data_IF_701641293565
#
_entry.id   IF_701641293565
#
_cell.length_a   1.000
_cell.length_b   1.000
_cell.length_c   1.000
_cell.angle_alpha   90.00
_cell.angle_beta   90.00
_cell.angle_gamma   90.00
#
_symmetry.space_group_name_H-M   'P 1'
#
loop_
_entity.id
_entity.type
_entity.pdbx_description
1 polymer ?
#
# COMPACT_ATOMS: atom_id res chain seq x y z
N UNK A 1 -3.39 -46.63 7.21
CA UNK A 1 -3.44 -45.65 6.02
C UNK A 1 -2.19 -44.99 5.85
N UNK A 2 -1.75 -45.09 5.19
CA UNK A 2 -0.19 -45.44 4.38
C UNK A 2 -0.27 -43.66 3.71
N UNK A 3 0.09 -42.66 4.33
CA UNK A 3 0.47 -41.42 3.79
C UNK A 3 1.87 -41.67 2.82
N UNK A 4 1.73 -41.27 1.22
CA UNK A 4 2.52 -41.08 0.78
C UNK A 4 3.58 -40.23 1.03
N UNK A 5 4.79 -40.57 1.37
CA UNK A 5 6.38 -40.22 0.94
C UNK A 5 6.22 -38.50 0.35
N UNK A 6 6.83 -38.07 1.62
CA UNK A 6 6.99 -36.46 0.63
C UNK A 6 8.62 -36.43 0.23
N UNK A 7 8.52 -36.63 -1.26
CA UNK A 7 9.77 -36.51 -1.92
C UNK A 7 10.27 -35.66 -1.82
N UNK A 8 11.54 -35.64 -0.61
CA UNK A 8 12.59 -34.58 -0.28
C UNK A 8 12.99 -34.20 -1.78
N UNK A 9 13.29 -33.33 -2.48
CA UNK A 9 13.45 -32.85 -3.18
C UNK A 9 15.25 -32.41 -2.96
N UNK A 10 16.54 -32.68 -3.94
CA UNK A 10 17.38 -32.50 -3.11
C UNK A 10 17.83 -30.88 -3.13
N UNK A 11 18.31 -30.62 -2.33
CA UNK A 11 18.69 -29.12 -1.65
C UNK A 11 19.90 -28.99 -2.66
N UNK A 12 19.99 -28.66 -4.22
CA UNK A 12 20.54 -28.17 -5.13
C UNK A 12 20.54 -26.95 -4.76
N UNK A 13 21.89 -26.24 -5.12
CA UNK A 13 22.45 -25.26 -4.85
C UNK A 13 21.23 -24.36 -6.66
N UNK A 14 20.90 -23.18 -6.36
CA UNK A 14 19.88 -22.58 -7.43
C UNK A 14 20.98 -21.78 -7.88
N UNK A 15 20.57 -22.19 -9.70
CA UNK A 15 21.50 -20.83 -10.09
C UNK A 15 21.07 -19.47 -10.13
N UNK A 16 21.76 -18.69 -10.35
CA UNK A 16 21.20 -16.92 -10.64
C UNK A 16 19.89 -16.96 -11.84
N UNK A 17 19.74 -17.59 -12.57
CA UNK A 17 18.46 -17.41 -13.61
C UNK A 17 17.26 -18.43 -12.30
N UNK A 18 17.49 -19.27 -11.72
CA UNK A 18 16.22 -19.96 -11.53
C UNK A 18 15.97 -18.93 -10.17
N UNK A 19 17.00 -18.36 -9.65
CA UNK A 19 16.62 -17.11 -8.28
C UNK A 19 16.42 -15.91 -9.02
N UNK A 20 16.03 -15.77 -10.14
CA UNK A 20 15.84 -14.57 -10.98
C UNK A 20 14.29 -14.95 -11.03
N UNK A 21 14.05 -15.77 -11.69
CA UNK A 21 12.64 -16.25 -11.78
C UNK A 21 11.34 -16.34 -11.41
N UNK A 22 12.29 -17.08 -10.08
CA UNK A 22 11.32 -16.84 -8.86
C UNK A 22 10.89 -15.58 -8.27
N UNK A 23 11.91 -14.26 -8.06
CA UNK A 23 11.64 -13.17 -8.02
C UNK A 23 10.51 -12.59 -9.35
N UNK A 24 11.02 -12.95 -10.39
CA UNK A 24 10.21 -12.28 -11.02
C UNK A 24 8.61 -12.48 -11.06
N UNK A 25 8.31 -14.09 -10.72
CA UNK A 25 7.07 -14.93 -10.26
C UNK A 25 6.32 -14.32 -9.50
N UNK A 26 7.50 -14.13 -8.08
CA UNK A 26 6.64 -13.98 -6.96
C UNK A 26 6.50 -12.63 -6.30
N UNK A 27 6.87 -11.51 -7.83
CA UNK A 27 6.97 -9.80 -7.48
C UNK A 27 5.55 -9.60 -7.71
N UNK A 28 4.50 -9.05 -7.01
CA UNK A 28 3.22 -8.65 -7.71
C UNK A 28 3.03 -6.95 -7.67
N UNK A 29 3.26 -6.19 -8.71
CA UNK A 29 3.30 -4.67 -8.48
C UNK A 29 1.60 -4.34 -8.21
N UNK A 30 1.19 -3.66 -7.09
CA UNK A 30 0.44 -3.64 -6.62
C UNK A 30 0.20 -2.12 -6.92
N UNK A 31 -1.19 -1.91 -7.06
CA UNK A 31 -1.51 -0.38 -8.05
C UNK A 31 -1.70 0.56 -6.71
N UNK A 32 -0.83 1.52 -6.68
CA UNK A 32 -1.12 2.41 -5.49
C UNK A 32 -3.08 2.97 -6.01
N UNK A 33 -3.53 2.50 -4.52
CA UNK A 33 -4.85 2.76 -4.48
C UNK A 33 -4.73 4.11 -3.71
N UNK A 34 -5.32 5.45 -4.82
CA UNK A 34 -6.24 6.43 -4.60
C UNK A 34 -6.79 6.58 -3.77
N UNK A 35 -6.76 6.21 -2.15
CA UNK A 35 -7.61 6.02 -1.15
C UNK A 35 -8.40 7.88 -1.28
N UNK A 36 -9.22 8.10 -2.11
CA UNK A 36 -10.18 9.13 -2.81
C UNK A 36 -11.02 9.95 -2.03
N UNK A 37 -10.76 9.89 -0.45
CA UNK A 37 -11.10 10.89 0.53
C UNK A 37 -10.38 12.58 -0.57
N UNK A 38 -11.68 12.99 -0.73
CA UNK A 38 -11.30 14.17 -1.95
C UNK A 38 -10.76 15.04 -0.50
N UNK A 39 -9.93 15.34 0.11
CA UNK A 39 -9.53 15.85 1.12
C UNK A 39 -9.33 17.72 0.56
N UNK A 40 -9.62 18.15 0.96
CA UNK A 40 -8.66 19.68 0.79
C UNK A 40 -8.27 20.34 2.16
N UNK A 41 -7.25 20.92 2.20
CA UNK A 41 -6.09 21.21 2.98
C UNK A 41 -6.46 22.79 3.65
N UNK A 42 -6.07 22.93 4.74
CA UNK A 42 -6.10 23.92 5.14
C UNK A 42 -4.88 24.81 4.32
N UNK A 43 -4.73 26.01 4.08
CA UNK A 43 -4.05 26.49 3.55
C UNK A 43 -3.14 27.40 4.61
N UNK A 44 -3.60 28.04 6.09
CA UNK A 44 -2.89 28.08 6.73
C UNK A 44 -1.89 27.21 7.57
N UNK A 45 -2.08 26.16 7.94
CA UNK A 45 -1.70 24.97 8.95
C UNK A 45 -1.69 23.47 8.52
N UNK A 46 -1.68 23.27 7.16
CA UNK A 46 -1.62 21.88 6.13
C UNK A 46 -3.01 20.96 6.59
N UNK A 47 -3.61 21.26 7.55
CA UNK A 47 -4.59 20.16 7.95
C UNK A 47 -5.21 19.58 6.92
N UNK A 48 -6.10 17.97 6.63
CA UNK A 48 -6.14 17.34 5.79
C UNK A 48 -7.43 17.47 6.69
N UNK A 49 -8.97 18.18 5.56
CA UNK A 49 -10.29 17.77 5.80
C UNK A 49 -10.68 17.15 4.56
N UNK A 50 -12.00 16.81 5.25
CA UNK A 50 -12.86 16.02 4.04
C UNK A 50 -13.61 17.55 3.26
N UNK A 51 -13.57 17.35 1.59
CA UNK A 51 -13.76 18.26 0.73
C UNK A 51 -14.87 19.12 0.96
N UNK A 52 -15.74 17.75 1.41
CA UNK A 52 -17.73 18.23 1.78
C UNK A 52 -17.69 18.77 2.46
N UNK A 53 -16.42 18.82 3.75
CA UNK A 53 -16.91 19.87 5.09
C UNK A 53 -17.78 21.17 4.86
N UNK A 54 -18.88 21.32 5.67
CA UNK A 54 -19.50 22.84 6.09
C UNK A 54 -18.83 23.52 6.66
N UNK A 55 -17.99 23.34 7.52
CA UNK A 55 -16.62 24.04 8.57
C UNK A 55 -16.36 25.44 7.86
N UNK A 56 -16.67 26.20 8.03
CA UNK A 56 -16.60 27.96 7.98
C UNK A 56 -14.64 27.94 8.47
N UNK A 57 -14.39 27.59 9.69
CA UNK A 57 -13.49 27.51 10.36
C UNK A 57 -12.45 26.10 10.54
N UNK A 58 -11.04 26.46 10.41
CA UNK A 58 -10.52 25.01 10.73
C UNK A 58 -10.09 25.09 12.13
N UNK A 59 -10.81 23.87 12.60
CA UNK A 59 -10.82 23.23 14.03
C UNK A 59 -9.67 23.21 14.90
N UNK A 60 -8.39 23.35 13.81
CA UNK A 60 -6.93 23.16 14.13
C UNK A 60 -6.72 24.08 15.21
N UNK A 61 -6.72 25.39 13.70
CA UNK A 61 -6.20 26.57 13.96
C UNK A 61 -7.28 28.00 13.72
N UNK A 62 -8.36 27.83 14.02
CA UNK A 62 -8.94 28.50 13.86
C UNK A 62 -9.09 29.17 12.97
N UNK A 63 -8.66 29.03 11.64
CA UNK A 63 -8.42 29.92 10.50
C UNK A 63 -9.84 29.68 9.47
N UNK A 64 -10.19 30.84 9.10
CA UNK A 64 -11.33 30.40 7.85
C UNK A 64 -10.94 29.90 6.71
N UNK A 65 -11.51 29.29 6.19
CA UNK A 65 -11.41 28.24 4.95
C UNK A 65 -11.14 29.10 3.37
N UNK A 66 -12.34 30.05 3.37
CA UNK A 66 -11.74 30.98 2.68
C UNK A 66 -11.22 31.89 2.78
#
# INVERSE_FOLDING_TARGET
MNQPNEEQQPSRALTLQEILANALKSTHTHQEAKAGLETKTCARCGAARPADTALRYCDYCSNPFY
#
